data_IF_344624207957
#
_entry.id   IF_344624207957
#
_cell.length_a   1.000
_cell.length_b   1.000
_cell.length_c   1.000
_cell.angle_alpha   90.00
_cell.angle_beta   90.00
_cell.angle_gamma   90.00
#
_symmetry.space_group_name_H-M   'P 1'
#
loop_
_entity.id
_entity.type
_entity.pdbx_description
1 polymer ?
#
# COMPACT_ATOMS: atom_id res chain seq x y z
N UNK A 1 -15.08 12.31 1.54
CA UNK A 1 -15.85 11.15 2.22
C UNK A 1 -14.50 10.25 3.20
N UNK A 2 -15.11 10.21 4.63
CA UNK A 2 -13.56 9.27 5.11
C UNK A 2 -14.11 7.94 5.53
N UNK A 3 -13.12 7.03 5.51
CA UNK A 3 -13.30 6.17 6.57
C UNK A 3 -12.18 5.70 7.38
N UNK A 4 -12.29 4.94 8.47
CA UNK A 4 -10.95 4.72 8.66
C UNK A 4 -10.57 3.43 8.74
N UNK A 5 -9.26 2.62 8.95
CA UNK A 5 -8.73 1.93 8.57
C UNK A 5 -7.93 1.46 10.13
N UNK A 6 -8.15 -0.10 10.62
CA UNK A 6 -6.80 -0.13 11.65
C UNK A 6 -5.24 -0.42 11.12
N UNK A 7 -4.94 0.19 12.22
CA UNK A 7 -3.16 -0.08 11.50
C UNK A 7 -2.37 -1.01 12.40
N UNK A 8 -2.07 -1.97 12.75
CA UNK A 8 -0.94 -2.80 13.29
C UNK A 8 0.91 -1.99 13.45
N UNK A 9 0.81 -1.12 13.09
CA UNK A 9 2.20 -0.55 13.23
C UNK A 9 3.21 -0.69 14.72
N UNK A 10 2.78 -1.15 15.77
CA UNK A 10 3.19 -1.70 16.80
C UNK A 10 4.76 -2.96 16.46
N UNK A 11 4.91 -3.19 15.54
CA UNK A 11 6.06 -3.53 15.26
C UNK A 11 7.27 -2.80 14.22
N UNK A 12 7.16 -1.84 13.73
CA UNK A 12 8.05 -0.52 13.43
C UNK A 12 9.14 -0.32 14.12
N UNK A 13 10.20 0.09 13.50
CA UNK A 13 11.52 0.26 14.33
C UNK A 13 10.65 1.85 14.79
N UNK A 14 10.45 2.95 13.82
CA UNK A 14 10.20 4.03 13.81
C UNK A 14 8.90 4.10 13.47
N UNK A 15 7.84 4.62 14.50
CA UNK A 15 6.23 5.47 13.91
C UNK A 15 6.47 6.53 13.09
N UNK A 16 6.32 6.34 12.02
CA UNK A 16 5.68 7.86 11.55
C UNK A 16 5.11 9.12 12.23
N UNK A 17 5.86 10.46 12.29
CA UNK A 17 5.00 11.18 13.24
C UNK A 17 3.75 11.84 12.93
N UNK A 18 3.42 11.39 10.92
CA UNK A 18 1.86 11.37 10.89
C UNK A 18 1.06 10.13 11.74
N UNK A 19 1.47 9.52 12.11
CA UNK A 19 0.78 8.31 12.79
C UNK A 19 1.20 8.01 14.43
N UNK A 20 1.65 8.91 15.05
CA UNK A 20 2.20 9.02 16.32
C UNK A 20 0.93 9.60 17.27
N UNK A 21 0.54 8.84 17.98
CA UNK A 21 -0.42 8.82 19.13
C UNK A 21 -0.22 10.31 19.77
N UNK A 22 -1.09 11.63 19.75
CA UNK A 22 -0.61 12.98 20.04
C UNK A 22 -1.05 12.40 21.76
N UNK A 23 -1.44 11.71 22.35
CA UNK A 23 -1.67 10.97 23.33
C UNK A 23 -0.52 10.52 24.03
N UNK A 24 0.54 10.03 23.50
CA UNK A 24 1.49 8.69 23.53
C UNK A 24 2.60 9.20 22.52
N UNK A 25 3.25 9.72 22.98
CA UNK A 25 4.56 9.79 21.66
C UNK A 25 5.71 9.18 21.78
N UNK A 26 5.88 8.52 20.41
CA UNK A 26 6.70 7.12 19.97
C UNK A 26 5.50 6.35 19.95
N UNK A 27 3.78 5.74 20.36
CA UNK A 27 3.24 4.81 20.29
C UNK A 27 2.55 5.43 18.83
N UNK A 28 1.86 4.08 18.17
CA UNK A 28 1.25 4.29 16.85
C UNK A 28 0.04 4.24 17.45
N UNK A 29 -0.67 5.31 16.31
CA UNK A 29 -2.42 5.17 16.35
C UNK A 29 -2.81 4.12 15.88
N UNK A 30 -4.11 3.50 16.36
CA UNK A 30 -4.54 2.15 16.29
C UNK A 30 -5.46 2.12 14.87
N UNK A 31 -5.90 3.57 14.88
CA UNK A 31 -6.62 3.36 13.00
C UNK A 31 -6.06 5.16 12.73
N UNK A 32 -5.95 4.76 11.16
CA UNK A 32 -5.78 5.97 10.30
C UNK A 32 -7.13 6.34 9.74
N UNK A 33 -7.48 7.67 9.58
CA UNK A 33 -8.66 8.16 8.54
C UNK A 33 -7.79 8.27 6.77
N UNK A 34 -8.98 7.74 6.32
CA UNK A 34 -8.76 7.26 4.53
C UNK A 34 -9.69 8.56 3.63
N UNK A 35 -9.21 9.49 3.69
CA UNK A 35 -9.62 10.06 2.67
C UNK A 35 -10.27 8.83 1.05
N UNK A 36 -11.31 8.80 1.00
CA UNK A 36 -11.71 7.90 -0.06
C UNK A 36 -11.39 8.83 -1.51
N UNK A 37 -11.51 9.76 -1.39
CA UNK A 37 -11.26 10.90 -3.32
C UNK A 37 -9.31 10.51 -3.43
N UNK A 38 -8.59 10.34 -2.10
CA UNK A 38 -7.31 10.78 -2.61
C UNK A 38 -6.79 8.98 -2.64
N UNK A 39 -7.41 8.26 -2.05
CA UNK A 39 -7.29 6.80 -2.02
C UNK A 39 -7.54 6.19 -3.61
N UNK A 40 -8.63 6.40 -4.56
CA UNK A 40 -9.02 6.55 -5.61
C UNK A 40 -8.46 7.21 -6.78
N UNK A 41 -7.67 7.99 -6.49
CA UNK A 41 -6.77 8.84 -7.22
C UNK A 41 -5.71 7.92 -7.39
N UNK A 42 -5.34 7.32 -6.17
CA UNK A 42 -3.99 6.23 -6.24
C UNK A 42 -4.09 4.94 -7.06
N UNK A 43 -5.23 4.73 -6.83
CA UNK A 43 -6.53 3.47 -7.37
C UNK A 43 -6.21 3.35 -8.74
N UNK A 44 -6.54 4.83 -9.21
CA UNK A 44 -6.66 5.05 -10.68
C UNK A 44 -5.20 5.17 -11.39
N UNK A 45 -4.21 5.99 -10.59
CA UNK A 45 -3.03 5.87 -11.16
C UNK A 45 -2.28 4.42 -10.93
N UNK A 46 -2.42 3.70 -10.11
CA UNK A 46 -2.00 2.47 -10.25
C UNK A 46 -2.80 1.42 -11.38
N UNK A 47 -4.19 1.23 -11.62
CA UNK A 47 -5.03 0.58 -12.29
C UNK A 47 -4.75 1.59 -14.07
N UNK A 48 -4.42 2.43 -13.87
CA UNK A 48 -4.78 3.10 -15.64
C UNK A 48 -3.82 3.91 -15.95
N UNK A 49 -2.78 4.68 -14.64
CA UNK A 49 -1.97 4.84 -15.02
C UNK A 49 -2.31 6.70 -15.32
N UNK A 50 -3.25 7.06 -15.01
CA UNK A 50 -4.26 8.47 -15.45
C UNK A 50 -5.01 8.84 -13.69
N UNK A 51 -5.44 10.34 -14.05
CA UNK A 51 -5.82 10.70 -12.61
C UNK A 51 -7.37 10.24 -13.11
N UNK A 52 -8.25 10.16 -11.96
CA UNK A 52 -9.69 9.65 -12.34
C UNK A 52 -10.16 10.78 -12.91
N UNK A 53 -10.67 10.28 -14.02
CA UNK A 53 -11.73 11.11 -14.92
C UNK A 53 -12.32 12.46 -14.16
N UNK A 54 -12.70 12.53 -13.15
CA UNK A 54 -13.59 12.61 -11.88
C UNK A 54 -13.15 12.53 -10.77
N UNK A 55 -12.72 13.86 -10.20
CA UNK A 55 -12.24 12.83 -8.53
C UNK A 55 -13.68 13.01 -7.60
N UNK A 56 -14.83 12.97 -7.63
CA UNK A 56 -15.68 12.75 -6.99
C UNK A 56 -16.04 11.32 -6.58
N UNK A 57 -16.05 10.83 -4.72
CA UNK A 57 -15.77 9.63 -4.50
C UNK A 57 -16.90 9.04 -4.83
N UNK A 58 -18.08 9.42 -4.83
CA UNK A 58 -19.12 9.17 -4.91
C UNK A 58 -19.82 8.52 -6.95
N UNK A 59 -18.44 8.59 -7.52
CA UNK A 59 -18.33 8.09 -9.04
C UNK A 59 -17.50 6.93 -9.03
N UNK A 60 -16.95 6.71 -7.90
CA UNK A 60 -16.13 5.26 -7.93
C UNK A 60 -17.21 3.81 -7.36
N UNK A 61 -16.84 2.87 -8.43
CA UNK A 61 -17.58 1.60 -8.03
C UNK A 61 -17.24 1.12 -7.12
N UNK A 62 -16.57 1.06 -6.14
CA UNK A 62 -16.01 0.27 -4.76
C UNK A 62 -16.47 1.00 -3.91
N UNK A 63 -16.47 2.45 -4.03
CA UNK A 63 -16.97 3.41 -3.21
C UNK A 63 -18.65 3.23 -2.48
N UNK A 64 -19.48 2.98 -3.58
CA UNK A 64 -20.57 2.36 -3.89
C UNK A 64 -21.33 0.87 -2.97
N UNK A 65 -19.99 0.78 -2.74
CA UNK A 65 -19.85 -1.30 -2.43
C UNK A 65 -19.18 -1.48 -0.86
N UNK A 66 -19.37 0.26 -0.41
CA UNK A 66 -18.91 0.18 1.66
C UNK A 66 -20.23 0.51 2.17
N UNK A 67 -20.17 -0.27 3.38
CA UNK A 67 -21.07 -0.11 4.19
C UNK A 67 -21.37 1.56 4.50
N UNK A 68 -22.43 1.70 4.87
CA UNK A 68 -22.14 3.07 5.58
C UNK A 68 -22.00 3.66 6.77
N UNK A 69 -21.14 2.87 7.38
CA UNK A 69 -20.66 3.32 8.36
C UNK A 69 -18.96 3.68 8.68
N UNK A 70 -18.09 4.28 9.51
CA UNK A 70 -17.23 4.51 9.45
C UNK A 70 -16.28 3.85 9.03
N UNK A 71 -15.90 2.65 9.68
CA UNK A 71 -14.79 1.35 8.90
C UNK A 71 -14.78 1.34 7.76
N UNK A 72 -13.39 1.63 7.19
CA UNK A 72 -13.66 0.68 5.82
C UNK A 72 -13.73 -0.74 5.57
N UNK A 73 -14.92 -1.05 5.16
CA UNK A 73 -15.95 -2.37 5.39
C UNK A 73 -16.63 -2.08 3.95
N UNK A 74 -16.29 -3.62 3.08
CA UNK A 74 -17.27 -3.97 2.14
C UNK A 74 -18.66 -4.07 2.24
N UNK A 75 -19.96 -4.08 2.05
CA UNK A 75 -20.65 -4.63 1.97
C UNK A 75 -20.46 -5.97 1.69
N UNK A 76 -21.15 -7.01 1.67
CA UNK A 76 -21.42 -8.42 1.32
C UNK A 76 -20.90 -8.87 -0.19
N UNK A 77 -20.41 -9.88 -0.81
CA UNK A 77 -19.73 -9.14 -2.37
C UNK A 77 -19.27 -8.14 -2.97
N UNK A 78 -18.78 -7.14 -2.21
CA UNK A 78 -18.65 -5.71 -2.24
C UNK A 78 -17.27 -5.56 -3.12
N UNK A 79 -16.35 -6.74 -2.70
CA UNK A 79 -15.18 -7.31 -3.71
C UNK A 79 -15.52 -7.94 -4.74
N UNK A 80 -16.66 -8.51 -5.15
CA UNK A 80 -16.65 -9.37 -6.23
C UNK A 80 -17.39 -10.92 -5.61
N UNK A 81 -17.70 -11.46 -6.91
CA UNK A 81 -19.05 -12.81 -6.84
C UNK A 81 -18.54 -14.00 -6.24
N UNK A 82 -17.58 -13.91 -6.96
CA UNK A 82 -16.06 -14.83 -6.92
C UNK A 82 -15.20 -15.09 -6.04
N UNK A 83 -14.03 -15.91 -6.05
CA UNK A 83 -12.69 -16.15 -5.49
C UNK A 83 -12.11 -15.05 -6.40
N UNK A 84 -11.98 -15.39 -7.59
CA UNK A 84 -10.64 -15.11 -8.51
C UNK A 84 -11.26 -13.41 -8.29
N UNK A 85 -11.98 -12.60 -8.51
CA UNK A 85 -12.63 -11.56 -8.60
C UNK A 85 -12.35 -10.74 -7.36
N UNK A 86 -12.41 -11.35 -6.19
CA UNK A 86 -12.34 -11.20 -5.34
C UNK A 86 -10.83 -10.97 -4.64
N UNK A 87 -10.30 -11.74 -4.99
CA UNK A 87 -8.51 -11.66 -5.11
C UNK A 87 -8.36 -10.60 -5.54
N UNK A 88 -8.37 -10.43 -6.91
CA UNK A 88 -7.56 -9.50 -7.78
C UNK A 88 -8.44 -7.98 -7.26
N UNK A 89 -9.64 -7.69 -7.05
CA UNK A 89 -10.00 -6.06 -6.50
C UNK A 89 -9.28 -6.37 -5.04
N UNK A 90 -9.02 -7.01 -4.31
CA UNK A 90 -8.53 -7.26 -2.87
C UNK A 90 -6.62 -6.59 -3.17
N UNK A 91 -6.67 -7.23 -4.18
CA UNK A 91 -4.76 -7.09 -4.84
C UNK A 91 -4.71 -5.53 -5.03
N UNK A 92 -5.57 -5.11 -6.26
CA UNK A 92 -5.43 -3.87 -6.54
C UNK A 92 -5.72 -2.64 -5.45
N UNK A 93 -7.02 -3.09 -4.71
CA UNK A 93 -7.04 -1.98 -3.63
C UNK A 93 -5.89 -1.60 -2.74
N UNK A 94 -5.35 -2.88 -1.91
CA UNK A 94 -3.88 -3.16 -1.44
C UNK A 94 -2.33 -2.29 -1.96
N UNK A 95 -2.35 -2.34 -3.34
CA UNK A 95 -1.71 -1.97 -4.13
C UNK A 95 -2.12 0.29 -3.85
N UNK A 96 -3.26 0.31 -4.41
CA UNK A 96 -3.50 1.66 -4.16
C UNK A 96 -3.23 2.21 -2.87
N UNK A 97 -3.59 1.65 -2.15
CA UNK A 97 -3.93 1.82 -0.55
C UNK A 97 -1.83 1.75 0.00
N UNK A 98 -1.32 1.10 -0.61
CA UNK A 98 -0.08 0.94 -0.46
C UNK A 98 0.76 2.69 -1.08
N UNK A 99 0.78 2.84 -2.13
CA UNK A 99 0.79 4.10 -2.82
C UNK A 99 0.30 5.20 -2.15
N UNK A 100 -1.09 5.21 -1.72
CA UNK A 100 -1.41 6.46 -0.49
C UNK A 100 -0.82 6.37 0.51
N UNK A 101 -0.47 5.28 1.21
CA UNK A 101 -0.03 4.94 2.28
C UNK A 101 1.17 5.88 2.38
N UNK A 102 2.64 5.20 1.08
CA UNK A 102 3.97 6.09 1.27
C UNK A 102 3.85 7.27 1.00
N UNK A 103 3.13 7.73 -0.24
CA UNK A 103 2.52 9.30 0.14
C UNK A 103 1.94 10.57 0.74
N UNK A 104 1.07 9.69 1.67
CA UNK A 104 0.67 10.54 3.05
C UNK A 104 1.39 10.55 3.66
N UNK A 105 1.89 9.45 4.30
CA UNK A 105 2.08 9.57 5.69
C UNK A 105 3.94 9.07 5.66
N UNK A 106 4.73 8.76 4.92
CA UNK A 106 6.18 9.03 4.98
C UNK A 106 6.88 9.86 3.86
N UNK A 107 5.96 10.74 2.94
CA UNK A 107 6.46 11.40 2.10
C UNK A 107 7.35 11.18 1.05
N UNK A 108 6.75 9.73 0.65
CA UNK A 108 7.53 9.03 -0.48
C UNK A 108 6.17 9.32 -1.67
N UNK A 109 6.45 10.58 -2.62
CA UNK A 109 5.24 10.74 -4.04
C UNK A 109 6.27 9.43 -5.11
N UNK A 110 7.80 9.90 -5.08
CA UNK A 110 8.08 8.82 -6.18
C UNK A 110 8.18 6.96 -6.07
N UNK A 111 7.08 6.35 -6.81
CA UNK A 111 6.70 5.08 -6.61
C UNK A 111 6.45 4.78 -8.21
N UNK A 112 7.27 3.92 -8.00
CA UNK A 112 7.57 3.05 -9.53
C UNK A 112 7.20 1.33 -9.22
N UNK A 113 6.29 0.55 -10.06
CA UNK A 113 6.41 -1.00 -10.28
C UNK A 113 7.87 -1.09 -10.40
N UNK A 114 7.81 -1.95 -9.82
CA UNK A 114 9.39 -2.65 -10.10
C UNK A 114 9.83 -3.47 -11.35
N UNK A 115 8.62 -3.86 -11.97
CA UNK A 115 8.52 -4.12 -13.26
C UNK A 115 9.09 -3.60 -14.27
N UNK A 116 9.01 -1.84 -13.80
CA UNK A 116 8.89 -0.51 -14.81
C UNK A 116 10.27 -0.13 -14.60
N UNK A 117 11.08 -0.16 -13.78
CA UNK A 117 12.38 0.58 -13.67
C UNK A 117 13.10 -0.70 -13.39
N UNK A 118 13.07 -1.95 -13.49
CA UNK A 118 14.14 -3.04 -13.84
C UNK A 118 14.79 -3.01 -15.25
N UNK A 119 16.16 -2.98 -14.93
CA UNK A 119 17.00 -3.03 -16.03
C UNK A 119 16.81 -2.00 -17.37
N UNK A 120 16.24 -0.84 -16.22
CA UNK A 120 16.36 0.58 -17.17
C UNK A 120 17.43 1.25 -17.05
N UNK A 121 18.50 0.97 -16.31
CA UNK A 121 19.76 1.93 -15.81
C UNK A 121 19.88 2.56 -14.77
N UNK A 122 20.52 3.65 -14.81
CA UNK A 122 21.08 4.04 -13.36
C UNK A 122 19.88 5.14 -13.77
N UNK A 123 19.23 5.34 -12.70
CA UNK A 123 18.18 6.47 -12.25
C UNK A 123 18.63 7.98 -11.58
N UNK A 124 18.88 8.81 -12.30
CA UNK A 124 19.18 10.03 -12.08
C UNK A 124 18.30 10.81 -10.56
N UNK A 125 17.42 10.32 -10.59
CA UNK A 125 16.48 10.93 -9.25
C UNK A 125 16.69 9.78 -8.04
N UNK A 126 17.45 8.52 -8.22
CA UNK A 126 17.87 7.48 -6.99
C UNK A 126 19.33 7.94 -7.20
N UNK A 127 19.70 8.67 -7.23
CA UNK A 127 21.50 9.42 -7.04
C UNK A 127 22.18 8.01 -7.81
N UNK A 128 21.45 7.48 -9.17
CA UNK A 128 22.66 6.60 -9.93
C UNK A 128 22.10 5.23 -9.70
N UNK A 129 21.08 5.16 -8.79
CA UNK A 129 20.91 3.39 -8.50
C UNK A 129 20.19 2.81 -10.48
N UNK A 130 20.87 1.80 -9.73
CA UNK A 130 20.24 0.80 -11.56
C UNK A 130 19.46 -0.05 -10.68
N UNK A 131 18.67 -1.26 -11.03
CA UNK A 131 17.74 -1.82 -10.39
C UNK A 131 17.75 -3.33 -11.41
N UNK A 132 18.05 -4.44 -11.24
CA UNK A 132 18.73 -5.66 -11.29
C UNK A 132 17.89 -6.55 -10.81
N UNK A 133 17.83 -7.75 -12.00
CA UNK A 133 17.08 -9.11 -11.50
C UNK A 133 18.33 -9.98 -10.91
N UNK A 134 18.20 -10.57 -10.15
CA UNK A 134 19.63 -11.45 -9.47
C UNK A 134 18.92 -12.78 -10.41
N UNK A 135 19.69 -12.91 -10.90
CA UNK A 135 19.60 -14.82 -11.87
C UNK A 135 20.26 -15.64 -10.89
N UNK A 136 21.05 -15.67 -9.73
CA UNK A 136 21.33 -16.54 -8.80
C UNK A 136 20.08 -17.02 -7.90
N UNK A 137 19.45 -16.33 -7.57
CA UNK A 137 18.43 -16.63 -6.26
C UNK A 137 16.91 -16.84 -6.76
N UNK A 138 15.98 -17.58 -6.73
CA UNK A 138 14.60 -17.79 -6.69
C UNK A 138 13.55 -17.08 -5.84
N UNK A 139 12.75 -16.03 -6.45
CA UNK A 139 12.02 -15.11 -5.16
C UNK A 139 11.06 -14.45 -6.26
N UNK A 140 10.18 -13.98 -5.64
CA UNK A 140 8.93 -12.72 -6.00
C UNK A 140 9.85 -11.07 -5.86
N UNK A 141 9.87 -10.56 -6.86
CA UNK A 141 10.53 -9.10 -6.83
C UNK A 141 9.33 -8.08 -6.11
N UNK A 142 10.30 -7.33 -5.15
CA UNK A 142 8.93 -6.48 -4.42
C UNK A 142 8.46 -5.85 -5.73
N UNK A 143 6.88 -5.26 -5.05
CA UNK A 143 6.00 -4.90 -6.15
C UNK A 143 6.31 -3.15 -6.59
N UNK A 144 7.13 -2.77 -5.70
CA UNK A 144 7.27 -1.21 -6.11
C UNK A 144 8.62 -0.80 -5.40
N UNK A 145 9.15 -0.11 -6.50
CA UNK A 145 10.82 1.04 -5.93
C UNK A 145 9.87 2.35 -5.54
N UNK A 146 11.01 2.62 -4.86
CA UNK A 146 10.24 3.95 -4.20
C UNK A 146 11.24 4.94 -4.09
N UNK A 147 11.19 6.19 -4.24
CA UNK A 147 12.43 7.10 -3.85
C UNK A 147 12.04 7.74 -2.89
N UNK A 148 12.26 8.75 -2.44
CA UNK A 148 12.18 9.98 -1.25
C UNK A 148 12.32 10.99 -2.10
N UNK A 149 11.58 12.33 -1.14
CA UNK A 149 12.29 13.76 -1.97
C UNK A 149 13.94 14.49 -1.55
N UNK A 150 14.95 12.83 -0.47
CA UNK A 150 16.60 13.26 -0.76
C UNK A 150 16.72 12.55 -1.34
N UNK A 151 16.31 11.64 -2.38
CA UNK A 151 16.96 10.63 -3.26
C UNK A 151 17.28 9.26 -2.62
N UNK A 152 16.69 8.86 -1.25
CA UNK A 152 16.80 7.87 -0.35
C UNK A 152 15.87 6.67 -1.43
N UNK A 153 16.45 5.36 -1.59
CA UNK A 153 15.71 4.23 -2.01
C UNK A 153 15.15 3.57 -1.31
N UNK A 154 14.14 3.39 -1.22
CA UNK A 154 12.94 2.14 -0.58
C UNK A 154 12.56 0.97 -1.09
N UNK A 155 11.72 0.21 -1.10
CA UNK A 155 11.15 -0.81 -1.76
C UNK A 155 10.10 -1.03 -0.61
N UNK A 156 8.68 -1.60 -1.21
CA UNK A 156 7.62 -1.77 -0.98
C UNK A 156 6.83 -2.80 -1.51
N UNK A 157 5.83 -3.50 -0.70
CA UNK A 157 5.42 -4.85 -1.29
C UNK A 157 3.83 -4.42 -0.83
N UNK A 158 2.97 -4.71 -1.50
CA UNK A 158 1.77 -4.42 -1.23
C UNK A 158 0.47 -5.87 -1.48
N UNK A 159 0.63 -6.43 -0.09
CA UNK A 159 -0.39 -7.77 0.28
C UNK A 159 -1.75 -7.62 -0.05
N UNK A 160 -2.51 -7.70 -0.77
CA UNK A 160 -4.07 -8.30 -0.43
C UNK A 160 -3.96 -9.78 0.11
N UNK A 161 -4.41 -9.97 0.90
CA UNK A 161 -4.70 -11.40 2.04
C UNK A 161 -6.30 -11.43 2.39
N UNK A 162 -6.96 -12.89 2.21
CA UNK A 162 -7.93 -12.58 3.33
C UNK A 162 -7.64 -13.26 4.44
N UNK A 163 -6.48 -13.71 5.05
CA UNK A 163 -6.25 -13.87 6.35
C UNK A 163 -4.79 -12.94 7.11
N UNK A 164 -5.38 -12.41 7.94
CA UNK A 164 -4.14 -12.11 8.54
C UNK A 164 -2.71 -12.64 8.27
N UNK A 165 -1.42 -12.13 7.85
CA UNK A 165 -0.12 -12.36 7.28
C UNK A 165 -0.05 -11.73 8.96
N UNK A 166 0.33 -12.54 9.97
CA UNK A 166 0.90 -12.44 11.40
C UNK A 166 2.54 -12.29 11.06
N UNK A 167 3.00 -10.63 11.37
CA UNK A 167 4.42 -10.20 11.23
C UNK A 167 5.19 -11.13 11.92
N UNK A 168 4.65 -12.72 12.43
CA UNK A 168 5.49 -13.56 13.17
C UNK A 168 5.76 -14.97 11.71
N UNK A 169 5.16 -14.98 11.10
CA UNK A 169 5.04 -15.69 9.54
C UNK A 169 6.92 -16.12 9.06
N UNK A 170 6.89 -17.17 8.95
CA UNK A 170 7.91 -17.41 8.22
C UNK A 170 7.79 -16.45 7.05
N UNK A 171 7.10 -16.45 6.14
CA UNK A 171 6.78 -15.61 4.89
C UNK A 171 7.57 -14.42 5.34
N UNK A 172 6.63 -13.81 6.45
CA UNK A 172 6.93 -12.09 6.85
C UNK A 172 8.70 -11.80 6.88
N UNK A 173 8.86 -13.29 7.63
CA UNK A 173 10.59 -13.19 7.49
C UNK A 173 11.45 -12.92 6.85
N UNK A 174 11.01 -13.92 5.72
CA UNK A 174 12.02 -14.28 4.41
C UNK A 174 11.64 -13.07 3.28
N UNK A 175 10.19 -12.24 3.48
CA UNK A 175 10.63 -10.91 2.91
C UNK A 175 11.17 -9.73 3.44
N UNK A 176 11.24 -9.85 4.73
CA UNK A 176 11.86 -8.59 5.59
C UNK A 176 12.97 -8.64 5.21
N UNK A 177 14.12 -10.03 4.74
CA UNK A 177 15.17 -10.10 4.61
C UNK A 177 15.91 -9.72 3.13
N UNK A 178 14.56 -9.67 2.04
CA UNK A 178 14.69 -9.00 0.85
C UNK A 178 14.40 -7.74 1.06
N UNK A 179 13.80 -6.76 2.07
CA UNK A 179 13.39 -5.42 1.89
C UNK A 179 14.09 -4.51 2.87
N UNK A 180 14.74 -3.42 2.27
CA UNK A 180 15.39 -2.80 3.58
C UNK A 180 14.34 -1.70 4.03
N UNK A 181 13.21 -1.85 3.41
CA UNK A 181 12.31 -0.39 4.14
C UNK A 181 10.81 -1.08 3.31
N UNK A 182 9.63 -0.27 4.64
CA UNK A 182 8.20 -0.62 4.39
C UNK A 182 7.47 -1.68 3.68
N UNK A 183 6.88 -2.11 4.75
CA UNK A 183 4.87 -3.29 4.20
C UNK A 183 4.12 -2.71 4.69
N UNK A 184 3.50 -2.52 3.90
CA UNK A 184 1.74 -1.83 4.24
C UNK A 184 0.70 -2.57 4.12
N UNK A 185 -0.06 -2.62 5.06
CA UNK A 185 -0.91 -4.36 5.27
C UNK A 185 -2.41 -3.65 5.28
N UNK A 186 -3.11 -4.41 4.77
CA UNK A 186 -4.52 -3.90 5.34
C UNK A 186 -5.06 -5.16 5.60
N UNK A 187 -5.91 -5.22 6.88
CA UNK A 187 -6.58 -6.43 7.16
C UNK A 187 -8.06 -6.31 6.27
N UNK A 188 -8.72 -7.50 5.83
CA UNK A 188 -9.64 -7.56 6.02
C UNK A 188 -10.65 -7.22 6.78
N UNK A 189 -11.27 -6.64 6.38
CA UNK A 189 -12.95 -6.30 7.46
C UNK A 189 -13.95 -7.66 7.04
N UNK A 190 -13.35 -8.27 7.59
CA UNK A 190 -15.05 -9.12 7.55
C UNK A 190 -15.64 -9.05 8.68
N UNK A 191 -16.89 -9.20 8.21
CA UNK A 191 -17.91 -8.75 9.07
C UNK A 191 -17.68 -9.45 10.66
#
# INVERSE_FOLDING_TARGET
MQKSVKLALNKFPAVPASLEDPAKPGSAVPEVTVELADLYHHYYLQSFDIAPPDPDPAHFEHVRLLEPITPFRFQHNGLGANKTKKQNNSNELGEAFCRWFLDRHLDISHVARIEDVRDHGALAMAHGVSVEKDTTEEGDAPDYFCVDSTGEVSLAEAKGSIASVGFNTVQFAKWRKQLIAFVCWIHRATP
#
